data_IF_669865253552
#
_entry.id   IF_669865253552
#
_cell.length_a   1.000
_cell.length_b   1.000
_cell.length_c   1.000
_cell.angle_alpha   90.00
_cell.angle_beta   90.00
_cell.angle_gamma   90.00
#
_symmetry.space_group_name_H-M   'P 1'
#
loop_
_entity.id
_entity.type
_entity.pdbx_description
1 polymer ?
#
# COMPACT_ATOMS: atom_id res chain seq x y z
N UNK A 1 11.60 -4.28 -6.94
CA UNK A 1 10.89 -5.23 -5.39
C UNK A 1 11.30 -6.45 -5.88
N UNK A 2 11.70 -7.19 -4.68
CA UNK A 2 11.81 -8.74 -4.78
C UNK A 2 10.57 -8.95 -4.00
N UNK A 3 10.26 -10.44 -4.74
CA UNK A 3 9.33 -11.42 -3.53
C UNK A 3 9.45 -11.11 -1.99
N UNK A 4 10.86 -11.19 -1.32
CA UNK A 4 11.64 -11.01 -0.15
C UNK A 4 11.07 -9.61 0.95
N UNK A 5 11.11 -8.75 -0.39
CA UNK A 5 10.35 -7.30 0.78
C UNK A 5 8.28 -7.49 0.66
N UNK A 6 8.09 -8.64 -0.20
CA UNK A 6 6.73 -8.51 0.05
C UNK A 6 6.44 -8.94 1.37
N UNK A 7 7.28 -10.08 1.65
CA UNK A 7 6.77 -10.96 2.88
C UNK A 7 6.66 -10.11 4.01
N UNK A 8 7.49 -9.14 4.13
CA UNK A 8 7.70 -8.32 5.45
C UNK A 8 6.52 -7.32 5.07
N UNK A 9 5.23 -6.68 4.64
CA UNK A 9 4.76 -6.11 4.46
C UNK A 9 3.58 -6.48 5.77
N UNK A 10 3.51 -5.75 6.90
CA UNK A 10 2.96 -6.05 7.93
C UNK A 10 1.17 -5.27 8.04
N UNK A 11 0.27 -5.73 7.90
CA UNK A 11 -1.06 -5.46 7.92
C UNK A 11 -1.02 -4.36 9.53
N UNK A 12 -1.90 -3.14 9.18
CA UNK A 12 -2.43 -2.31 10.26
C UNK A 12 -0.72 -1.47 9.90
N UNK A 13 0.18 -1.46 9.42
CA UNK A 13 1.09 -0.73 8.89
C UNK A 13 0.81 0.88 8.57
N UNK A 14 1.65 1.89 9.51
CA UNK A 14 1.37 3.32 8.76
C UNK A 14 1.84 2.94 7.19
N UNK A 15 1.25 4.18 6.62
CA UNK A 15 1.84 4.72 4.85
C UNK A 15 3.36 4.86 5.06
N UNK A 16 4.05 5.57 6.18
CA UNK A 16 5.53 5.52 6.44
C UNK A 16 6.10 4.43 6.39
N UNK A 17 5.64 3.63 7.19
CA UNK A 17 6.54 2.87 7.79
C UNK A 17 6.39 1.77 6.43
N UNK A 18 5.07 1.43 5.60
CA UNK A 18 5.57 0.65 4.02
C UNK A 18 6.41 2.02 3.14
N UNK A 19 6.29 3.11 2.98
CA UNK A 19 7.36 3.38 2.56
C UNK A 19 8.67 3.60 2.41
N UNK A 20 9.11 3.06 4.32
CA UNK A 20 9.99 2.70 4.57
C UNK A 20 10.74 1.83 3.78
N UNK A 21 9.93 0.44 3.98
CA UNK A 21 10.09 -0.71 3.42
C UNK A 21 10.13 -0.69 1.87
N UNK A 22 9.49 -0.39 1.12
CA UNK A 22 9.70 -0.12 -0.16
C UNK A 22 10.73 0.67 -0.81
N UNK A 23 11.04 1.93 0.02
CA UNK A 23 12.11 2.23 -0.29
C UNK A 23 11.70 3.60 -1.01
N UNK A 24 10.27 3.81 -1.74
CA UNK A 24 9.80 4.66 -2.35
C UNK A 24 8.57 4.93 -1.93
N UNK A 25 8.06 6.15 -2.30
CA UNK A 25 6.55 6.82 -1.92
C UNK A 25 5.58 5.98 -3.30
N UNK A 26 4.55 5.46 -2.46
CA UNK A 26 3.50 4.87 -3.73
C UNK A 26 2.70 6.35 -4.60
N UNK A 27 2.25 6.00 -5.97
CA UNK A 27 1.36 7.14 -6.58
C UNK A 27 0.40 6.13 -6.24
N UNK A 28 -0.62 7.48 -5.43
CA UNK A 28 -1.92 7.73 -4.95
C UNK A 28 -2.80 7.10 -6.63
N UNK A 29 -3.28 6.13 -6.56
CA UNK A 29 -4.59 5.89 -7.98
C UNK A 29 -5.71 5.43 -7.19
N UNK A 30 -6.10 5.96 -6.15
CA UNK A 30 -7.32 6.29 -5.58
C UNK A 30 -7.87 6.60 -4.46
N UNK A 31 -8.53 7.69 -3.73
CA UNK A 31 -9.03 8.11 -2.49
C UNK A 31 -10.44 8.06 -2.62
N UNK A 32 -10.92 7.50 -1.79
CA UNK A 32 -12.11 7.77 -1.29
C UNK A 32 -12.87 7.80 0.35
N UNK A 33 -13.80 8.39 0.99
CA UNK A 33 -14.18 8.68 2.72
C UNK A 33 -15.89 8.23 2.36
N UNK A 34 -15.91 7.25 3.18
CA UNK A 34 -17.32 6.55 3.70
C UNK A 34 -17.10 6.73 4.70
N UNK A 35 -18.59 6.83 5.34
CA UNK A 35 -18.96 6.71 6.62
C UNK A 35 -17.91 7.39 7.53
N UNK A 36 -16.90 8.00 7.26
CA UNK A 36 -15.99 8.78 8.05
C UNK A 36 -14.51 8.35 7.93
N UNK A 37 -14.71 7.14 7.05
CA UNK A 37 -12.77 6.40 6.68
C UNK A 37 -12.34 6.71 5.69
N UNK A 38 -11.46 6.82 5.61
CA UNK A 38 -10.74 7.59 4.75
C UNK A 38 -10.35 6.43 3.80
N UNK A 39 -10.14 6.21 2.88
CA UNK A 39 -9.57 4.83 2.00
C UNK A 39 -8.42 5.70 0.54
N UNK A 40 -7.33 5.05 0.68
CA UNK A 40 -6.48 5.08 -0.08
C UNK A 40 -5.75 4.08 -1.07
N UNK A 41 -5.66 3.83 -2.29
CA UNK A 41 -4.75 2.82 -2.67
C UNK A 41 -3.58 3.88 -3.26
N UNK A 42 -2.73 2.94 -2.97
CA UNK A 42 -1.27 3.32 -3.58
C UNK A 42 -0.88 2.11 -4.17
N UNK A 43 -0.05 2.74 -5.40
CA UNK A 43 0.29 1.77 -6.32
C UNK A 43 2.40 2.11 -6.29
N UNK A 44 3.07 0.61 -6.82
CA UNK A 44 4.24 1.02 -6.71
C UNK A 44 4.31 -0.13 -7.71
N UNK A 45 5.49 -0.11 -8.46
CA UNK A 45 6.34 -0.68 -9.74
C UNK A 45 5.50 -0.99 -10.63
N UNK A 46 5.06 0.87 -11.42
CA UNK A 46 3.99 0.44 -12.48
C UNK A 46 2.10 -0.22 -12.32
N UNK A 47 2.21 -0.55 -11.33
CA UNK A 47 0.87 -1.11 -10.87
C UNK A 47 0.96 -2.49 -10.12
N UNK A 48 2.00 -3.14 -10.64
CA UNK A 48 2.15 -4.39 -9.86
C UNK A 48 1.88 -4.67 -8.45
N UNK A 49 2.06 -3.51 -7.73
CA UNK A 49 1.68 -3.56 -6.78
C UNK A 49 0.63 -3.12 -5.85
N UNK A 50 -0.58 -3.37 -5.17
CA UNK A 50 -1.48 -2.09 -5.03
C UNK A 50 -1.80 -2.26 -2.94
N UNK A 51 -1.80 -1.13 -2.68
CA UNK A 51 -1.86 -1.48 -1.30
C UNK A 51 -3.07 -0.35 -0.68
N UNK A 52 -4.26 -0.92 -0.32
CA UNK A 52 -5.05 -0.10 0.28
C UNK A 52 -5.12 -0.12 2.11
N UNK A 53 -5.06 1.35 1.93
CA UNK A 53 -5.02 1.95 3.33
C UNK A 53 -6.46 2.49 3.77
N UNK A 54 -6.73 2.45 5.37
CA UNK A 54 -7.80 3.12 5.83
C UNK A 54 -7.52 3.70 7.07
N UNK A 55 -7.35 4.97 6.68
CA UNK A 55 -7.13 5.93 8.33
C UNK A 55 -5.38 6.08 8.19
N UNK A 56 -4.82 5.94 6.87
CA UNK A 56 -3.49 5.91 6.90
C UNK A 56 -3.15 4.48 7.28
N UNK A 57 -3.55 3.95 7.61
CA UNK A 57 -3.16 1.89 8.24
C UNK A 57 -3.28 1.15 7.13
N UNK A 58 -2.07 -0.04 6.65
CA UNK A 58 -2.20 -0.69 5.78
C UNK A 58 -3.61 -2.07 6.19
N UNK A 59 -4.57 -2.07 5.37
CA UNK A 59 -5.93 -3.24 5.47
C UNK A 59 -5.35 -4.56 4.45
N UNK A 60 -4.79 -3.69 2.83
CA UNK A 60 -4.49 -5.49 2.40
C UNK A 60 -3.29 -4.45 1.28
N UNK A 61 -3.06 -5.63 0.96
CA UNK A 61 -1.61 -5.26 0.02
C UNK A 61 -1.68 -6.45 -1.11
N UNK A 62 -1.55 -6.30 -2.44
CA UNK A 62 -1.59 -7.17 -3.71
C UNK A 62 -0.57 -6.92 -4.35
N UNK A 63 -0.18 -7.96 -5.21
CA UNK A 63 0.82 -7.90 -6.12
C UNK A 63 0.89 -9.11 -7.27
N UNK A 64 0.57 -8.45 -8.14
CA UNK A 64 1.03 -9.43 -9.52
C UNK A 64 1.93 -9.84 -10.07
N UNK A 65 2.01 -11.61 -10.10
CA UNK A 65 3.17 -12.19 -10.85
C UNK A 65 2.66 -12.21 -12.50
N UNK A 66 2.88 -11.46 -12.99
CA UNK A 66 3.03 -10.99 -14.76
C UNK A 66 4.24 -11.71 -15.36
#
# INVERSE_FOLDING_TARGET
MTDLEFGNVVLGSSYAGVVFMFGCAGTLVSSEIKEGIKFHVFAWNDGQVLALFANGMLLIVSQSTS
#
